data_IF_855926212651
#
_entry.id   IF_855926212651
#
_cell.length_a   1.000
_cell.length_b   1.000
_cell.length_c   1.000
_cell.angle_alpha   90.00
_cell.angle_beta   90.00
_cell.angle_gamma   90.00
#
_symmetry.space_group_name_H-M   'P 1'
#
loop_
_entity.id
_entity.type
_entity.pdbx_description
1 polymer ?
#
# COMPACT_ATOMS: atom_id res chain seq x y z
N UNK A 1 -25.30 -11.44 -73.57
CA UNK A 1 -24.86 -9.60 -72.83
C UNK A 1 -24.98 -10.79 -71.17
N UNK A 2 -23.40 -10.38 -70.47
CA UNK A 2 -23.23 -10.43 -69.49
C UNK A 2 -23.65 -9.30 -68.46
N UNK A 3 -23.91 -9.33 -67.38
CA UNK A 3 -23.58 -8.95 -66.02
C UNK A 3 -24.03 -9.13 -64.95
N UNK A 4 -23.63 -9.96 -63.91
CA UNK A 4 -22.37 -9.34 -62.63
C UNK A 4 -23.48 -8.79 -61.85
N UNK A 5 -23.37 -9.99 -60.71
CA UNK A 5 -23.61 -10.00 -59.24
C UNK A 5 -22.49 -9.10 -58.35
N UNK A 6 -23.80 -7.94 -58.04
CA UNK A 6 -22.97 -7.04 -57.17
C UNK A 6 -23.47 -6.92 -55.79
N UNK A 7 -22.58 -7.19 -54.93
CA UNK A 7 -22.90 -7.72 -53.39
C UNK A 7 -23.40 -5.91 -52.70
N UNK A 8 -23.97 -6.11 -51.84
CA UNK A 8 -24.40 -4.91 -51.28
C UNK A 8 -24.20 -5.13 -49.48
N UNK A 9 -23.17 -5.25 -49.21
CA UNK A 9 -23.04 -4.84 -47.78
C UNK A 9 -23.91 -3.53 -47.16
N UNK A 10 -24.65 -4.18 -46.13
CA UNK A 10 -25.21 -3.27 -45.22
C UNK A 10 -25.13 -3.06 -43.95
N UNK A 11 -24.26 -1.56 -43.77
CA UNK A 11 -24.10 -1.38 -42.45
C UNK A 11 -24.79 -0.89 -41.70
N UNK A 12 -25.07 -0.79 -40.37
CA UNK A 12 -26.29 -0.20 -39.71
C UNK A 12 -25.18 0.74 -38.65
N UNK A 13 -24.90 2.05 -39.15
CA UNK A 13 -24.87 3.16 -37.99
C UNK A 13 -25.63 3.24 -36.88
N UNK A 14 -25.90 2.82 -35.43
CA UNK A 14 -26.54 3.26 -34.84
C UNK A 14 -25.90 4.31 -33.88
N UNK A 15 -26.22 5.83 -34.08
CA UNK A 15 -25.47 7.00 -32.91
C UNK A 15 -26.74 7.20 -32.18
N UNK A 16 -26.14 6.51 -30.90
CA UNK A 16 -26.61 6.77 -29.24
C UNK A 16 -25.68 8.27 -29.01
N UNK A 17 -26.52 9.07 -28.63
CA UNK A 17 -26.04 10.70 -27.65
C UNK A 17 -25.52 10.24 -26.74
N UNK A 18 -23.71 10.43 -26.37
CA UNK A 18 -23.31 9.93 -25.39
C UNK A 18 -23.48 11.75 -24.81
N UNK A 19 -23.86 11.27 -23.63
CA UNK A 19 -23.82 12.15 -22.42
C UNK A 19 -22.36 12.64 -21.91
N UNK A 20 -22.63 14.09 -21.74
CA UNK A 20 -20.90 14.57 -22.13
C UNK A 20 -20.93 14.58 -20.59
N UNK A 21 -21.63 15.01 -19.37
CA UNK A 21 -21.43 15.29 -18.44
C UNK A 21 -20.39 14.20 -17.46
N UNK A 22 -20.02 13.22 -17.65
CA UNK A 22 -18.87 12.61 -16.87
C UNK A 22 -17.54 13.20 -17.02
N UNK A 23 -17.17 13.34 -17.96
CA UNK A 23 -16.31 13.91 -18.55
C UNK A 23 -15.36 15.27 -18.14
N UNK A 24 -16.43 16.19 -17.75
CA UNK A 24 -16.44 17.44 -17.05
C UNK A 24 -15.28 16.88 -15.70
N UNK A 25 -16.02 16.26 -14.96
CA UNK A 25 -15.60 16.22 -13.91
C UNK A 25 -14.35 14.86 -12.93
N UNK A 26 -13.60 14.61 -14.78
CA UNK A 26 -12.48 14.08 -14.52
C UNK A 26 -11.57 14.75 -15.07
N UNK A 27 -11.83 16.00 -15.68
CA UNK A 27 -10.79 17.39 -15.94
C UNK A 27 -10.89 18.14 -15.00
N UNK A 28 -11.30 18.02 -13.94
CA UNK A 28 -11.10 18.77 -12.55
C UNK A 28 -10.03 18.45 -11.28
N UNK A 29 -9.52 17.17 -11.06
CA UNK A 29 -8.37 16.64 -10.77
C UNK A 29 -7.65 17.15 -11.45
N UNK A 30 -6.94 18.29 -11.12
CA UNK A 30 -5.69 19.01 -11.17
C UNK A 30 -4.70 17.96 -11.08
N UNK A 31 -3.62 17.29 -12.55
CA UNK A 31 -2.65 16.82 -11.70
C UNK A 31 -1.86 17.11 -11.22
N UNK A 32 -1.58 17.10 -9.85
CA UNK A 32 -0.93 17.45 -8.61
C UNK A 32 0.62 16.39 -9.45
N UNK A 33 1.08 16.57 -10.08
CA UNK A 33 2.94 16.19 -10.19
C UNK A 33 3.84 16.65 -9.11
N UNK A 34 3.58 14.88 -8.53
CA UNK A 34 4.30 14.88 -7.65
C UNK A 34 5.40 14.38 -7.88
N UNK A 35 6.73 15.53 -7.53
CA UNK A 35 8.04 15.08 -7.94
C UNK A 35 8.52 13.74 -6.80
N UNK A 36 9.58 13.12 -7.66
CA UNK A 36 9.99 11.86 -7.18
C UNK A 36 10.59 12.72 -6.31
N UNK A 37 10.98 12.51 -4.59
CA UNK A 37 11.46 13.09 -3.93
C UNK A 37 13.07 11.95 -4.05
N UNK A 38 14.20 12.27 -3.97
CA UNK A 38 15.77 11.92 -4.48
C UNK A 38 15.37 12.04 -3.01
N UNK A 39 15.47 10.43 -1.76
CA UNK A 39 16.54 10.57 -0.48
C UNK A 39 18.09 10.80 -0.84
N UNK A 40 18.46 11.79 -1.03
CA UNK A 40 19.95 12.19 -0.76
C UNK A 40 20.02 12.75 0.97
N UNK A 41 20.20 11.75 1.54
CA UNK A 41 20.66 11.74 3.31
C UNK A 41 21.86 11.49 3.21
N UNK A 42 22.97 12.06 3.58
CA UNK A 42 24.01 11.40 4.48
C UNK A 42 23.83 11.61 6.05
N UNK A 43 22.77 10.48 6.54
CA UNK A 43 22.53 9.98 7.95
C UNK A 43 23.37 9.44 8.60
N UNK A 44 24.71 10.21 9.51
CA UNK A 44 25.01 9.15 9.84
C UNK A 44 24.17 8.03 10.36
N UNK A 45 24.88 6.91 10.28
CA UNK A 45 24.48 5.67 10.56
C UNK A 45 24.90 5.10 11.66
N UNK A 46 23.81 5.69 13.11
CA UNK A 46 24.63 4.16 14.00
C UNK A 46 24.34 3.09 13.99
N UNK A 47 25.50 2.31 13.67
CA UNK A 47 25.80 0.52 13.44
C UNK A 47 24.60 -0.15 14.38
N UNK A 48 23.31 0.00 13.89
CA UNK A 48 22.14 -0.79 14.42
C UNK A 48 22.18 -1.83 13.67
N UNK A 49 23.04 -2.88 13.83
CA UNK A 49 23.07 -4.47 13.09
C UNK A 49 21.60 -4.65 12.74
N UNK A 50 20.76 -4.59 13.06
CA UNK A 50 19.35 -5.60 12.86
C UNK A 50 18.35 -3.93 12.92
N UNK A 51 17.81 -4.15 12.03
CA UNK A 51 16.24 -2.75 12.21
C UNK A 51 15.56 -3.10 12.76
N UNK A 52 15.14 -4.84 13.71
CA UNK A 52 14.28 -4.85 14.48
C UNK A 52 14.85 -4.13 15.80
N UNK A 53 16.03 -4.32 16.00
CA UNK A 53 16.40 -3.89 17.61
C UNK A 53 16.18 -2.18 17.54
N UNK A 54 16.67 -1.85 16.23
CA UNK A 54 16.28 -0.17 15.76
C UNK A 54 15.03 0.10 16.27
N UNK A 55 13.69 -0.79 15.58
CA UNK A 55 12.67 -0.55 15.91
C UNK A 55 12.49 -0.62 17.71
N UNK A 56 12.45 -1.42 18.17
CA UNK A 56 12.36 -1.94 19.74
C UNK A 56 12.67 -0.88 20.19
N UNK A 57 14.16 -0.10 20.38
CA UNK A 57 14.82 0.68 21.33
C UNK A 57 13.98 1.77 21.05
N UNK A 58 13.26 2.33 19.97
CA UNK A 58 12.31 3.52 19.79
C UNK A 58 10.96 3.28 20.32
N UNK A 59 10.57 2.46 21.02
CA UNK A 59 9.15 2.42 21.65
C UNK A 59 8.81 3.28 22.43
N UNK A 60 8.02 3.72 22.17
CA UNK A 60 7.38 5.07 23.39
C UNK A 60 6.33 4.51 23.59
N UNK A 61 5.01 3.53 23.29
CA UNK A 61 3.69 3.95 23.97
C UNK A 61 3.65 2.26 24.98
N UNK A 62 4.79 1.57 25.25
CA UNK A 62 4.48 0.70 26.28
C UNK A 62 4.03 1.14 27.86
N UNK A 63 3.77 2.32 27.96
CA UNK A 63 3.72 2.76 29.44
C UNK A 63 2.42 2.12 29.41
N UNK A 64 1.33 2.66 28.73
CA UNK A 64 -0.20 2.08 28.38
C UNK A 64 -0.51 0.72 28.22
N UNK A 65 0.03 -0.01 28.05
CA UNK A 65 -0.19 -1.52 28.07
C UNK A 65 -0.20 -2.28 29.40
N UNK A 66 -1.06 -1.75 30.41
CA UNK A 66 -1.50 -2.42 31.63
C UNK A 66 -2.71 -3.66 31.25
N UNK A 67 -2.51 -4.49 32.20
CA UNK A 67 -2.81 -6.05 32.04
C UNK A 67 -4.02 -6.06 30.88
N UNK A 68 -4.23 -6.28 29.45
CA UNK A 68 -5.70 -6.55 29.14
C UNK A 68 -5.31 -7.75 28.54
N UNK A 69 -6.52 -8.48 28.55
CA UNK A 69 -6.84 -9.84 28.20
C UNK A 69 -6.78 -9.87 27.15
N UNK A 70 -6.75 -8.48 25.97
CA UNK A 70 -7.37 -8.73 24.72
C UNK A 70 -6.27 -8.61 23.92
N UNK A 71 -5.07 -8.18 24.61
CA UNK A 71 -3.58 -7.78 24.11
C UNK A 71 -2.83 -9.25 24.12
N UNK A 72 -2.84 -10.14 25.25
CA UNK A 72 -2.01 -11.35 25.54
C UNK A 72 -3.41 -11.81 24.67
N UNK A 73 -4.02 -12.23 24.20
CA UNK A 73 -4.81 -12.85 23.18
C UNK A 73 -4.37 -12.16 21.61
N UNK A 74 -4.18 -11.53 21.88
CA UNK A 74 -3.68 -10.90 19.87
C UNK A 74 -1.87 -11.48 20.05
N UNK A 75 -1.11 -11.19 20.89
CA UNK A 75 0.10 -11.85 21.60
C UNK A 75 0.23 -13.15 21.37
N UNK A 76 -0.41 -13.96 21.50
CA UNK A 76 -0.55 -14.85 21.69
C UNK A 76 -0.74 -15.67 20.10
N UNK A 77 -1.75 -15.36 19.51
CA UNK A 77 -2.26 -15.29 18.58
C UNK A 77 -1.17 -15.21 17.28
N UNK A 78 -0.35 -13.81 17.30
CA UNK A 78 1.16 -14.04 16.64
C UNK A 78 1.87 -14.74 16.58
N UNK A 79 2.22 -15.10 18.18
CA UNK A 79 3.30 -15.85 18.91
C UNK A 79 3.10 -17.44 18.07
N UNK A 80 1.67 -17.73 18.06
CA UNK A 80 1.16 -19.33 17.21
C UNK A 80 1.45 -19.08 15.64
N UNK A 81 2.16 -17.91 14.98
CA UNK A 81 1.53 -18.17 13.65
C UNK A 81 2.93 -17.31 13.04
N UNK A 82 4.34 -18.19 13.44
CA UNK A 82 5.38 -17.35 13.24
C UNK A 82 5.67 -17.22 11.21
N UNK A 83 4.74 -18.20 10.91
CA UNK A 83 5.39 -17.72 9.86
C UNK A 83 4.63 -16.95 8.54
N UNK A 84 3.66 -16.57 9.46
CA UNK A 84 2.66 -15.11 8.43
C UNK A 84 3.74 -13.66 9.31
N UNK A 85 4.37 -13.72 10.04
CA UNK A 85 5.43 -12.80 10.71
C UNK A 85 6.48 -13.15 9.33
N UNK A 86 6.93 -13.98 9.00
CA UNK A 86 8.15 -14.01 8.57
C UNK A 86 7.78 -13.69 6.81
N UNK A 87 6.47 -13.95 6.60
CA UNK A 87 5.88 -13.26 4.86
C UNK A 87 5.44 -12.05 5.15
N UNK A 88 5.17 -11.32 6.34
CA UNK A 88 4.99 -10.02 6.33
C UNK A 88 6.54 -9.29 6.61
N UNK A 89 7.54 -9.46 7.20
CA UNK A 89 8.81 -9.26 7.03
C UNK A 89 9.33 -9.54 6.07
N UNK A 90 8.82 -10.10 5.01
CA UNK A 90 10.31 -11.06 3.82
C UNK A 90 9.38 -9.49 2.53
N UNK A 91 7.68 -8.77 2.68
CA UNK A 91 7.17 -8.17 1.90
C UNK A 91 7.33 -6.60 2.50
N UNK A 92 7.89 -6.74 4.05
CA UNK A 92 7.72 -5.30 4.63
C UNK A 92 9.09 -4.85 4.00
N UNK A 93 10.11 -5.64 4.02
CA UNK A 93 11.83 -4.99 3.96
C UNK A 93 12.04 -4.48 2.89
N UNK A 94 11.52 -3.88 1.58
CA UNK A 94 11.59 -2.76 1.07
C UNK A 94 10.92 -1.46 1.94
N UNK A 95 10.58 -1.70 2.73
CA UNK A 95 9.74 -0.40 2.85
C UNK A 95 9.83 0.01 4.42
N UNK A 96 10.60 -1.23 5.40
CA UNK A 96 10.32 -0.92 6.56
C UNK A 96 11.46 0.14 7.40
N UNK A 97 12.65 0.38 6.34
CA UNK A 97 13.95 1.38 6.67
C UNK A 97 13.49 2.45 6.25
N UNK A 98 12.52 2.63 5.58
CA UNK A 98 12.12 3.89 4.95
C UNK A 98 10.94 4.69 6.37
N UNK A 99 10.21 3.95 6.67
CA UNK A 99 9.41 4.21 7.60
C UNK A 99 9.84 4.66 9.09
N UNK A 100 10.70 4.14 9.23
CA UNK A 100 11.35 3.70 10.54
C UNK A 100 12.37 5.40 10.31
N UNK A 101 13.15 5.46 8.96
CA UNK A 101 13.52 6.82 9.18
C UNK A 101 13.07 7.81 8.95
N UNK A 102 11.72 8.21 8.67
CA UNK A 102 10.48 8.78 8.64
C UNK A 102 9.88 9.38 10.03
N UNK A 103 9.84 8.21 10.70
CA UNK A 103 9.57 8.03 11.51
C UNK A 103 10.22 9.08 13.03
N UNK A 104 11.63 8.61 12.67
CA UNK A 104 12.63 9.05 13.62
C UNK A 104 12.67 10.68 13.17
N UNK A 105 12.83 11.16 12.33
CA UNK A 105 12.80 12.81 11.41
C UNK A 105 11.87 13.19 12.49
N UNK A 106 10.47 12.42 13.05
CA UNK A 106 9.20 13.36 13.40
C UNK A 106 9.02 13.04 14.75
N UNK A 107 10.07 12.54 15.33
CA UNK A 107 10.27 12.03 16.43
C UNK A 107 9.28 11.15 17.11
N UNK A 108 8.75 10.33 16.46
CA UNK A 108 7.23 9.35 16.44
C UNK A 108 7.54 8.01 17.04
N UNK A 109 7.08 7.20 18.03
CA UNK A 109 6.96 6.29 18.02
C UNK A 109 7.76 5.09 16.83
N UNK A 110 8.43 4.45 17.29
CA UNK A 110 9.17 3.53 16.18
C UNK A 110 8.11 2.12 15.97
N UNK A 111 6.89 1.91 16.89
CA UNK A 111 5.86 0.88 16.90
C UNK A 111 4.70 1.09 16.06
N UNK A 112 5.04 2.29 15.36
CA UNK A 112 4.13 2.70 14.37
C UNK A 112 4.47 1.90 13.15
N UNK A 113 5.77 1.94 12.78
CA UNK A 113 6.12 1.26 11.62
C UNK A 113 5.73 -0.27 12.08
N UNK A 114 5.35 -1.10 12.77
CA UNK A 114 4.54 -2.62 12.67
C UNK A 114 3.25 -2.95 12.32
N UNK A 115 2.96 -0.93 12.45
CA UNK A 115 1.56 -0.94 11.86
C UNK A 115 0.19 -2.37 10.31
N UNK A 116 1.53 -1.39 9.29
CA UNK A 116 1.26 -2.44 8.30
C UNK A 116 1.00 -3.98 7.73
N UNK A 117 1.90 -4.22 9.24
CA UNK A 117 1.93 -6.28 9.47
C UNK A 117 0.55 -6.56 9.86
N UNK A 118 0.06 -5.73 10.94
CA UNK A 118 -1.32 -6.36 11.26
C UNK A 118 -2.36 -5.55 10.47
N UNK A 119 -2.23 -4.53 9.91
CA UNK A 119 -3.24 -4.32 8.88
C UNK A 119 -3.13 -5.08 7.82
N UNK A 120 -2.27 -5.49 6.87
CA UNK A 120 -2.45 -6.21 5.42
C UNK A 120 -1.38 -7.37 5.34
N UNK A 121 -0.42 -7.59 6.53
CA UNK A 121 0.74 -8.07 6.35
C UNK A 121 1.71 -7.85 5.12
N UNK A 122 1.83 -6.34 4.85
CA UNK A 122 2.04 -5.18 4.34
C UNK A 122 2.21 -6.07 2.43
N UNK A 123 1.05 -6.64 2.13
CA UNK A 123 0.43 -7.19 1.01
C UNK A 123 0.29 -5.99 -0.25
N UNK A 124 1.05 -5.38 -1.12
CA UNK A 124 0.49 -4.11 -2.07
C UNK A 124 -0.90 -4.68 -2.79
N UNK A 125 -1.29 -5.83 -3.04
CA UNK A 125 -2.09 -5.77 -3.75
C UNK A 125 -3.89 -5.91 -3.32
N UNK A 126 -4.27 -4.86 -3.64
CA UNK A 126 -5.98 -4.55 -3.75
C UNK A 126 -6.28 -5.73 -4.33
N UNK A 127 -7.32 -6.72 -3.45
CA UNK A 127 -7.98 -7.97 -4.16
C UNK A 127 -9.14 -7.30 -5.10
N UNK A 128 -9.06 -7.01 -5.99
CA UNK A 128 -10.20 -6.43 -7.06
C UNK A 128 -11.25 -7.48 -6.66
N UNK A 129 -12.49 -7.07 -6.08
CA UNK A 129 -13.42 -7.97 -5.83
C UNK A 129 -14.46 -8.21 -7.19
N UNK A 130 -13.77 -8.96 -8.40
CA UNK A 130 -15.28 -9.45 -9.25
C UNK A 130 -16.19 -9.22 -8.76
N UNK A 131 -17.12 -8.23 -8.81
CA UNK A 131 -18.40 -7.93 -8.65
C UNK A 131 -19.00 -8.86 -10.20
N UNK A 132 -20.16 -10.14 -9.29
CA UNK A 132 -20.19 -10.95 -11.04
C UNK A 132 -21.80 -10.39 -11.27
#
# INVERSE_FOLDING_TARGET
MALALCIALAGCQSNALRDDSFEQTRRQATAVEQEPIWLTDETATALHKDIWERIREGYKLQEHLENNPRIEQQRLLFASRPNDIKIASERGSPYIHYIVERLEERDMPLELALLPIIESSYDPSPTRRRTR
#
